data_IF_588274115970
#
_entry.id   IF_588274115970
#
_cell.length_a   1.000
_cell.length_b   1.000
_cell.length_c   1.000
_cell.angle_alpha   90.00
_cell.angle_beta   90.00
_cell.angle_gamma   90.00
#
_symmetry.space_group_name_H-M   'P 1'
#
loop_
_entity.id
_entity.type
_entity.pdbx_description
1 polymer ?
#
# COMPACT_ATOMS: atom_id res chain seq x y z
N UNK A 1 -23.40 4.44 50.92
CA UNK A 1 -22.84 4.89 49.16
C UNK A 1 -22.23 3.94 48.50
N UNK A 2 -23.70 3.93 47.55
CA UNK A 2 -23.64 3.16 47.12
C UNK A 2 -24.38 3.11 45.53
N UNK A 3 -25.05 4.52 45.19
CA UNK A 3 -25.07 4.91 43.81
C UNK A 3 -24.21 5.36 42.90
N UNK A 4 -23.31 5.86 43.57
CA UNK A 4 -22.06 6.08 42.46
C UNK A 4 -21.01 5.12 42.05
N UNK A 5 -21.16 3.90 42.75
CA UNK A 5 -20.79 2.97 42.54
C UNK A 5 -21.41 2.01 41.42
N UNK A 6 -22.73 2.11 41.38
CA UNK A 6 -23.71 1.54 40.13
C UNK A 6 -23.84 2.44 39.17
N UNK A 7 -23.22 3.77 38.94
CA UNK A 7 -22.97 4.68 38.02
C UNK A 7 -21.23 3.98 37.15
N UNK A 8 -20.49 3.95 37.76
CA UNK A 8 -19.39 4.04 37.79
C UNK A 8 -19.43 3.02 36.75
N UNK A 9 -19.91 1.68 37.40
CA UNK A 9 -20.35 0.38 37.19
C UNK A 9 -21.32 0.72 35.82
N UNK A 10 -21.90 0.88 35.49
CA UNK A 10 -22.56 1.24 34.37
C UNK A 10 -21.42 1.64 33.23
N UNK A 11 -21.17 2.92 33.55
CA UNK A 11 -20.18 3.52 32.54
C UNK A 11 -19.30 2.46 31.84
N UNK A 12 -18.61 1.67 33.28
CA UNK A 12 -17.43 0.54 32.43
C UNK A 12 -18.74 -0.39 31.59
N UNK A 13 -19.69 -0.92 31.50
CA UNK A 13 -19.38 -1.78 30.82
C UNK A 13 -20.57 -1.22 29.00
N UNK A 14 -20.76 -0.14 29.35
CA UNK A 14 -20.88 0.80 28.01
C UNK A 14 -19.63 1.27 26.74
N UNK A 15 -18.58 1.42 27.94
CA UNK A 15 -17.33 1.32 27.11
C UNK A 15 -16.56 -0.11 26.54
N UNK A 16 -17.06 -0.81 26.93
CA UNK A 16 -16.58 -2.19 26.71
C UNK A 16 -17.12 -2.58 25.71
N UNK A 17 -18.28 -1.67 24.09
CA UNK A 17 -18.72 -2.54 22.95
C UNK A 17 -18.23 -1.16 22.08
N UNK A 18 -16.92 -0.86 22.37
CA UNK A 18 -16.01 0.07 21.32
C UNK A 18 -14.74 -0.52 20.98
N UNK A 19 -14.88 -1.95 19.93
CA UNK A 19 -13.38 -2.32 19.42
C UNK A 19 -14.19 -2.64 18.40
N UNK A 20 -14.73 -1.97 17.63
CA UNK A 20 -15.38 -2.16 15.84
C UNK A 20 -13.07 -2.61 15.32
N UNK A 21 -13.16 -3.89 15.30
CA UNK A 21 -12.36 -5.00 14.13
C UNK A 21 -12.60 -4.40 13.16
N UNK A 22 -12.78 -3.42 12.68
CA UNK A 22 -12.38 -3.39 10.91
C UNK A 22 -11.23 -2.24 10.91
N UNK A 23 -10.31 -2.06 11.25
CA UNK A 23 -9.15 -1.68 10.75
C UNK A 23 -8.73 -2.66 9.40
N UNK A 24 -9.22 -1.99 8.21
CA UNK A 24 -8.73 -2.86 6.95
C UNK A 24 -7.33 -1.87 6.49
N UNK A 25 -6.94 -2.37 7.25
CA UNK A 25 -5.00 -1.89 7.13
C UNK A 25 -5.29 -2.11 5.47
N UNK A 26 -5.29 -1.05 5.06
CA UNK A 26 -4.76 -0.91 3.23
C UNK A 26 -3.36 -0.92 3.50
N UNK A 27 -2.48 -2.25 3.21
CA UNK A 27 -1.47 -2.67 3.35
C UNK A 27 -0.77 -1.84 2.33
N UNK A 28 -0.19 -0.45 2.56
CA UNK A 28 0.23 0.13 1.59
C UNK A 28 2.25 0.19 1.31
N UNK A 29 2.17 -0.66 0.45
CA UNK A 29 3.18 -0.80 -0.15
C UNK A 29 4.36 0.53 0.31
N UNK A 30 4.96 0.39 1.44
CA UNK A 30 6.10 1.36 1.59
C UNK A 30 7.47 1.20 0.80
N UNK A 31 7.00 2.45 -0.05
CA UNK A 31 8.24 1.67 -1.37
C UNK A 31 9.61 3.28 -1.17
N UNK A 32 10.79 3.26 -1.15
CA UNK A 32 11.44 4.13 -0.89
C UNK A 32 11.23 5.18 -2.26
N UNK A 33 11.63 6.42 -1.84
CA UNK A 33 11.32 7.69 -3.00
C UNK A 33 12.27 7.96 -3.92
N UNK A 34 13.61 6.69 -4.03
CA UNK A 34 14.30 6.87 -4.59
C UNK A 34 13.97 6.65 -6.58
N UNK A 35 14.14 6.89 -7.24
CA UNK A 35 14.14 6.79 -8.78
C UNK A 35 14.95 6.54 -9.65
N UNK A 36 14.35 5.44 -10.83
CA UNK A 36 15.40 4.90 -11.68
C UNK A 36 15.29 6.12 -12.79
N UNK A 37 16.77 5.87 -13.54
CA UNK A 37 16.98 6.51 -14.49
C UNK A 37 16.32 5.44 -15.61
N UNK A 38 15.00 5.24 -15.71
CA UNK A 38 14.41 4.68 -16.58
C UNK A 38 13.76 5.69 -18.19
N UNK A 39 14.03 4.66 -18.99
CA UNK A 39 13.69 4.86 -20.13
C UNK A 39 11.48 5.01 -20.65
N UNK A 40 11.41 3.88 -20.37
CA UNK A 40 10.37 3.19 -20.55
C UNK A 40 9.69 2.34 -19.19
N UNK A 41 8.31 1.93 -19.53
CA UNK A 41 8.23 0.11 -18.98
C UNK A 41 6.92 -0.03 -19.72
N UNK A 42 7.09 -1.95 -19.77
CA UNK A 42 6.05 -2.74 -20.56
C UNK A 42 5.37 -3.47 -19.10
N UNK A 43 4.08 -3.67 -19.49
CA UNK A 43 3.24 -4.25 -18.61
C UNK A 43 2.34 -5.42 -19.51
N UNK A 44 2.03 -6.59 -18.49
CA UNK A 44 1.46 -7.65 -19.30
C UNK A 44 0.12 -7.45 -19.74
N UNK A 45 -0.53 -6.63 -19.31
CA UNK A 45 -1.64 -5.45 -19.73
C UNK A 45 -1.87 -4.64 -20.75
N UNK A 46 -1.05 -4.28 -20.88
CA UNK A 46 -0.39 -3.37 -22.38
C UNK A 46 0.36 -4.35 -23.75
N UNK A 47 0.95 -5.44 -23.34
CA UNK A 47 1.90 -6.21 -23.83
C UNK A 47 2.71 -5.21 -24.33
N UNK A 48 3.19 -4.93 -25.42
CA UNK A 48 4.97 -4.31 -25.98
C UNK A 48 4.84 -2.63 -26.23
N UNK A 49 3.94 -2.25 -25.43
CA UNK A 49 3.18 -0.49 -25.47
C UNK A 49 4.52 -0.23 -24.20
N UNK A 50 5.24 1.06 -24.95
CA UNK A 50 6.09 1.91 -24.46
C UNK A 50 5.12 2.87 -23.33
N UNK A 51 5.19 2.24 -22.27
CA UNK A 51 4.25 3.42 -20.96
C UNK A 51 6.14 4.03 -20.33
N UNK A 52 5.22 5.71 -20.25
CA UNK A 52 5.71 6.37 -19.10
C UNK A 52 6.25 5.31 -18.05
N UNK A 53 7.44 5.29 -17.63
CA UNK A 53 7.92 4.32 -16.49
C UNK A 53 7.46 4.98 -15.04
N UNK A 54 7.33 4.04 -14.09
CA UNK A 54 7.07 4.04 -12.83
C UNK A 54 8.47 4.72 -12.41
N UNK A 55 8.64 5.37 -10.88
CA UNK A 55 9.55 5.88 -11.01
C UNK A 55 10.23 4.95 -10.20
N UNK A 56 10.16 3.69 -9.74
CA UNK A 56 10.83 2.39 -9.46
C UNK A 56 10.11 1.56 -9.15
N UNK A 57 10.76 0.36 -8.80
CA UNK A 57 9.89 -1.55 -8.93
C UNK A 57 8.80 -1.43 -8.05
N UNK A 58 9.65 -1.06 -7.06
CA UNK A 58 8.30 -0.82 -5.84
C UNK A 58 6.60 -0.17 -6.30
N UNK A 59 7.22 1.09 -6.76
CA UNK A 59 5.95 1.96 -7.10
C UNK A 59 5.56 1.09 -8.19
N UNK A 60 5.71 0.39 -9.17
CA UNK A 60 5.40 -0.26 -10.29
C UNK A 60 4.22 -1.00 -10.40
N UNK A 61 3.54 -1.18 -11.14
CA UNK A 61 2.32 -2.24 -10.71
C UNK A 61 2.63 -3.71 -11.00
N UNK A 62 1.86 -4.34 -10.43
CA UNK A 62 2.72 -5.75 -10.45
C UNK A 62 2.85 -6.47 -11.93
N UNK A 63 4.12 -7.27 -11.86
CA UNK A 63 4.57 -7.69 -13.31
C UNK A 63 4.92 -6.85 -14.76
N UNK A 64 4.79 -5.46 -14.15
CA UNK A 64 5.38 -4.79 -15.30
C UNK A 64 7.11 -4.40 -14.79
N UNK A 65 7.53 -4.37 -16.35
CA UNK A 65 8.83 -4.37 -16.22
C UNK A 65 9.78 -3.20 -16.43
N UNK A 66 10.33 -2.27 -16.06
CA UNK A 66 11.27 -1.11 -15.85
C UNK A 66 12.37 -1.29 -17.06
N UNK A 67 12.86 -0.55 -17.78
CA UNK A 67 13.71 -0.63 -19.28
C UNK A 67 14.64 0.86 -18.83
N UNK A 68 16.04 1.01 -18.80
CA UNK A 68 16.74 1.72 -19.32
C UNK A 68 16.30 2.13 -20.45
N UNK A 69 17.15 3.50 -20.84
CA UNK A 69 17.18 4.35 -22.27
C UNK A 69 17.51 3.10 -23.45
N UNK A 70 18.28 2.25 -22.95
CA UNK A 70 19.17 1.77 -23.80
C UNK A 70 18.52 -0.05 -24.09
N UNK A 71 17.10 0.38 -23.42
CA UNK A 71 15.97 -1.29 -23.40
C UNK A 71 16.48 -2.36 -22.26
N UNK A 72 17.45 -2.57 -21.90
CA UNK A 72 18.35 -3.18 -21.06
C UNK A 72 16.62 -3.27 -19.76
N UNK A 73 16.47 -3.99 -19.36
CA UNK A 73 15.46 -4.48 -18.26
C UNK A 73 16.43 -4.02 -17.02
N UNK A 74 15.96 -3.36 -16.27
CA UNK A 74 15.96 -2.85 -14.92
C UNK A 74 15.72 -3.65 -13.60
N UNK A 75 14.48 -4.06 -13.97
CA UNK A 75 13.53 -4.87 -12.87
C UNK A 75 12.19 -5.21 -13.10
N UNK A 76 11.61 -6.80 -12.59
CA UNK A 76 9.94 -6.59 -12.95
C UNK A 76 9.48 -6.56 -11.70
N UNK A 77 8.16 -5.97 -11.63
CA UNK A 77 7.18 -5.44 -10.32
C UNK A 77 7.16 -6.71 -10.09
N UNK A 78 7.04 -7.31 -8.47
CA UNK A 78 6.82 -8.33 -8.15
C UNK A 78 4.93 -8.41 -7.50
#
# INVERSE_FOLDING_TARGET
>A
MDFNKAIFTLFLIFGAMVVDENVKMVSGKLCPQICYDAGYMTCPCSGNQHLSPSCNCCMAPTGCTIYNANGTPICTAP
#
